data_IF_019334753868
#
_entry.id   IF_019334753868
#
_cell.length_a   1.000
_cell.length_b   1.000
_cell.length_c   1.000
_cell.angle_alpha   90.00
_cell.angle_beta   90.00
_cell.angle_gamma   90.00
#
_symmetry.space_group_name_H-M   'P 1'
#
loop_
_entity.id
_entity.type
_entity.pdbx_description
1 polymer ?
#
# COMPACT_ATOMS: atom_id res chain seq x y z
N UNK A 1 -2.94 -5.98 15.76
CA UNK A 1 -3.89 -6.85 16.92
C UNK A 1 -4.41 -5.55 18.61
N UNK A 2 -5.41 -5.09 17.93
CA UNK A 2 -6.15 -4.34 19.23
C UNK A 2 -7.16 -5.62 19.84
N UNK A 3 -6.95 -6.00 21.13
CA UNK A 3 -7.25 -6.95 21.44
C UNK A 3 -9.00 -6.42 21.72
N UNK A 4 -9.55 -7.67 20.93
CA UNK A 4 -11.02 -7.50 21.19
C UNK A 4 -11.33 -7.45 22.63
N UNK A 5 -11.34 -6.52 23.83
CA UNK A 5 -11.70 -6.38 25.19
C UNK A 5 -13.39 -6.59 25.39
N UNK A 6 -13.40 -7.58 25.85
CA UNK A 6 -14.84 -8.32 26.37
C UNK A 6 -15.44 -7.10 27.21
N UNK A 7 -16.72 -7.12 26.98
CA UNK A 7 -17.94 -5.98 27.10
C UNK A 7 -18.46 -6.10 28.32
N UNK A 8 -17.69 -6.25 29.07
CA UNK A 8 -17.77 -6.61 30.77
C UNK A 8 -17.19 -5.62 31.91
N UNK A 9 -16.66 -4.71 31.78
CA UNK A 9 -15.82 -3.57 32.18
C UNK A 9 -16.40 -2.33 32.42
N UNK A 10 -18.02 -2.42 31.95
CA UNK A 10 -18.63 -1.13 32.35
C UNK A 10 -19.43 -1.45 33.69
N UNK A 11 -19.30 0.50 34.62
CA UNK A 11 -19.20 0.00 35.94
C UNK A 11 -18.85 0.01 36.90
N UNK A 12 -17.11 0.02 37.12
CA UNK A 12 -17.02 0.60 38.19
C UNK A 12 -17.09 2.01 38.41
N UNK A 13 -18.23 2.19 39.31
CA UNK A 13 -19.01 3.34 39.90
C UNK A 13 -17.68 3.49 41.13
N UNK A 14 -17.01 4.57 41.07
CA UNK A 14 -16.17 5.08 41.45
C UNK A 14 -16.85 5.84 42.78
N UNK A 15 -16.69 5.72 44.24
CA UNK A 15 -17.30 6.30 45.12
C UNK A 15 -17.39 8.12 44.97
N UNK A 16 -16.88 8.46 43.59
CA UNK A 16 -16.71 10.02 43.75
C UNK A 16 -18.23 10.43 42.97
N UNK A 17 -19.19 9.40 42.84
CA UNK A 17 -20.28 10.43 41.62
C UNK A 17 -19.53 10.28 40.07
N UNK A 18 -18.58 10.21 39.56
CA UNK A 18 -18.13 10.24 37.70
C UNK A 18 -18.26 9.05 37.03
N UNK A 19 -19.20 9.24 36.59
CA UNK A 19 -19.46 8.03 35.50
C UNK A 19 -18.32 7.99 34.52
N UNK A 20 -18.12 7.36 34.27
CA UNK A 20 -16.67 7.43 33.24
C UNK A 20 -17.31 6.10 31.86
N UNK A 21 -17.85 7.21 30.88
CA UNK A 21 -18.40 6.47 29.27
C UNK A 21 -17.42 6.60 28.75
N UNK A 22 -17.62 5.44 27.64
CA UNK A 22 -16.40 5.15 26.68
C UNK A 22 -17.05 6.39 25.61
N UNK A 23 -15.79 6.73 24.58
CA UNK A 23 -16.70 7.53 23.60
C UNK A 23 -17.89 7.15 22.82
N UNK A 24 -17.52 5.83 22.21
CA UNK A 24 -18.72 5.37 21.57
C UNK A 24 -20.34 5.10 22.40
N UNK A 25 -20.37 5.14 23.63
CA UNK A 25 -21.26 5.00 24.59
C UNK A 25 -22.10 6.71 24.16
N UNK A 26 -20.84 7.72 24.45
CA UNK A 26 -21.26 9.20 23.91
C UNK A 26 -21.92 9.59 22.97
N UNK A 27 -21.21 8.85 21.49
CA UNK A 27 -21.40 9.55 20.19
C UNK A 27 -20.81 8.27 19.38
N UNK A 28 -22.36 7.52 19.56
CA UNK A 28 -22.40 6.41 18.44
C UNK A 28 -22.28 6.83 16.73
N UNK A 29 -22.20 7.82 16.46
CA UNK A 29 -22.50 8.58 15.31
C UNK A 29 -20.98 8.75 14.98
N UNK A 30 -20.17 9.34 15.97
CA UNK A 30 -18.29 9.80 15.89
C UNK A 30 -17.77 7.82 15.56
N UNK A 31 -18.31 7.04 15.93
CA UNK A 31 -17.71 5.66 15.72
C UNK A 31 -18.26 4.98 14.42
N UNK A 32 -19.56 5.31 14.20
CA UNK A 32 -20.01 4.91 12.76
C UNK A 32 -19.15 5.77 11.61
N UNK A 33 -18.90 6.89 11.71
CA UNK A 33 -18.27 8.07 10.98
C UNK A 33 -16.97 7.42 10.88
N UNK A 34 -16.26 6.93 11.49
CA UNK A 34 -14.96 6.49 11.70
C UNK A 34 -14.62 5.39 11.40
N UNK A 35 -15.38 4.03 11.39
CA UNK A 35 -15.60 3.36 10.87
C UNK A 35 -15.82 3.13 9.41
N UNK A 36 -16.94 3.93 8.95
CA UNK A 36 -16.72 4.56 7.38
C UNK A 36 -15.87 4.93 6.51
N UNK A 37 -15.20 6.13 7.45
CA UNK A 37 -13.74 6.51 7.15
C UNK A 37 -12.23 5.65 6.89
N UNK A 38 -12.72 4.41 7.80
CA UNK A 38 -11.84 3.13 7.37
C UNK A 38 -12.10 2.60 6.11
N UNK A 39 -13.52 1.73 5.98
CA UNK A 39 -13.75 1.65 5.10
C UNK A 39 -12.99 1.79 3.55
N UNK A 40 -13.49 3.35 4.06
CA UNK A 40 -13.11 4.28 2.34
C UNK A 40 -11.62 4.35 2.31
N UNK A 41 -11.11 4.11 3.37
CA UNK A 41 -9.28 4.24 3.09
C UNK A 41 -8.87 2.82 2.82
N UNK A 42 -9.11 1.83 3.03
CA UNK A 42 -9.22 0.74 2.56
C UNK A 42 -9.84 0.22 1.15
N UNK A 43 -10.30 0.34 0.64
CA UNK A 43 -11.22 0.62 -0.69
C UNK A 43 -10.31 1.50 -1.33
N UNK A 44 -9.55 2.55 -1.09
CA UNK A 44 -8.90 3.74 -1.92
C UNK A 44 -7.50 2.63 -1.97
N UNK A 45 -7.12 2.18 -1.19
CA UNK A 45 -5.82 1.63 -0.47
C UNK A 45 -5.24 0.39 -1.32
N UNK A 46 -6.81 -0.32 -1.77
CA UNK A 46 -6.63 -1.32 -2.76
C UNK A 46 -6.97 -0.92 -3.90
N UNK A 47 -7.22 0.14 -4.46
CA UNK A 47 -7.59 0.53 -6.09
C UNK A 47 -5.90 0.97 -5.84
N UNK A 48 -5.40 1.57 -5.62
CA UNK A 48 -3.90 2.10 -5.39
C UNK A 48 -3.47 1.16 -5.70
N UNK A 49 -3.48 0.34 -5.03
CA UNK A 49 -1.95 -1.10 -5.00
C UNK A 49 -2.60 -2.10 -6.21
N UNK A 50 -4.38 -1.95 -6.72
CA UNK A 50 -4.29 -2.40 -7.91
C UNK A 50 -3.74 -2.25 -8.93
N UNK A 51 -3.55 -0.72 -9.04
CA UNK A 51 -3.05 0.36 -10.45
C UNK A 51 -1.14 -0.09 -10.22
N UNK A 52 -1.23 0.04 -9.34
CA UNK A 52 0.78 -0.28 -9.26
C UNK A 52 0.83 -1.34 -9.81
N UNK A 53 -0.03 -2.58 -9.02
CA UNK A 53 0.45 -3.99 -9.43
C UNK A 53 0.33 -3.79 -11.05
N UNK A 54 -0.57 -3.25 -11.64
CA UNK A 54 -0.76 -3.21 -13.18
C UNK A 54 0.41 -2.83 -13.89
N UNK A 55 0.97 -1.57 -12.95
CA UNK A 55 1.97 -0.84 -13.70
C UNK A 55 3.32 -1.62 -13.61
N UNK A 56 3.37 -2.24 -12.45
CA UNK A 56 4.63 -2.93 -12.39
C UNK A 56 4.58 -4.09 -13.51
N UNK A 57 3.24 -4.80 -13.72
CA UNK A 57 3.01 -5.72 -14.69
C UNK A 57 3.45 -5.64 -16.03
N UNK A 58 3.14 -4.36 -16.62
CA UNK A 58 2.75 -3.95 -17.59
C UNK A 58 4.59 -3.74 -17.82
N UNK A 59 5.06 -3.01 -16.77
CA UNK A 59 6.67 -2.72 -17.22
C UNK A 59 7.77 -3.98 -17.28
N UNK A 60 7.55 -4.89 -16.15
CA UNK A 60 7.95 -6.21 -16.60
C UNK A 60 7.83 -6.92 -17.66
N UNK A 61 6.47 -7.01 -18.11
CA UNK A 61 6.24 -7.71 -19.17
C UNK A 61 7.09 -6.99 -20.83
N UNK A 62 6.97 -5.36 -21.01
CA UNK A 62 8.06 -4.73 -21.27
C UNK A 62 8.98 -4.99 -21.66
N UNK A 63 9.41 -5.03 -20.43
CA UNK A 63 11.43 -5.50 -20.18
C UNK A 63 11.56 -6.65 -20.72
N UNK A 64 10.74 -7.73 -20.57
CA UNK A 64 10.71 -9.24 -21.26
C UNK A 64 10.76 -9.07 -21.98
N UNK A 65 9.95 -8.69 -22.99
CA UNK A 65 10.05 -8.47 -24.49
C UNK A 65 11.17 -7.74 -25.19
N UNK A 66 11.85 -6.44 -24.44
CA UNK A 66 12.61 -5.96 -25.09
C UNK A 66 14.12 -7.00 -24.79
N UNK A 67 13.93 -8.10 -24.02
CA UNK A 67 15.22 -8.57 -23.44
C UNK A 67 14.98 -10.59 -24.10
N UNK A 68 13.30 -10.22 -24.92
CA UNK A 68 13.66 -11.83 -25.49
C UNK A 68 14.69 -12.37 -25.78
N UNK A 69 15.40 -11.92 -26.28
CA UNK A 69 17.06 -12.66 -27.02
C UNK A 69 17.53 -12.94 -26.09
N UNK A 70 17.92 -12.04 -24.91
CA UNK A 70 18.73 -12.26 -23.92
C UNK A 70 18.47 -13.63 -23.44
N UNK A 71 17.37 -14.07 -23.35
CA UNK A 71 16.97 -14.75 -22.19
C UNK A 71 16.04 -15.85 -23.01
N UNK A 72 16.43 -15.92 -24.34
CA UNK A 72 16.77 -17.18 -25.71
C UNK A 72 18.26 -17.44 -25.41
N UNK A 73 18.74 -16.97 -25.75
CA UNK A 73 20.63 -17.11 -25.82
C UNK A 73 21.12 -18.15 -24.11
N UNK A 74 20.56 -17.15 -23.17
CA UNK A 74 21.34 -18.04 -21.46
C UNK A 74 20.26 -19.35 -21.54
N UNK A 75 19.01 -19.38 -22.00
CA UNK A 75 18.70 -20.62 -22.48
C UNK A 75 19.57 -21.71 -23.17
N UNK A 76 19.65 -21.18 -24.08
CA UNK A 76 20.49 -21.85 -25.29
C UNK A 76 22.43 -22.63 -24.68
N UNK A 77 22.17 -21.40 -23.65
CA UNK A 77 23.84 -21.40 -22.97
C UNK A 77 23.68 -22.90 -21.83
N UNK A 78 22.34 -23.35 -21.31
CA UNK A 78 21.85 -24.32 -20.22
C UNK A 78 21.91 -23.73 -19.11
N UNK A 79 21.61 -22.15 -19.13
CA UNK A 79 20.59 -21.60 -18.16
C UNK A 79 19.39 -22.33 -17.35
N UNK A 80 19.71 -22.66 -16.29
CA UNK A 80 18.37 -23.29 -15.79
C UNK A 80 17.33 -22.26 -15.58
N UNK A 81 16.02 -22.89 -16.01
CA UNK A 81 14.61 -22.28 -15.96
C UNK A 81 14.62 -20.95 -14.34
N UNK A 82 14.67 -22.26 -13.10
CA UNK A 82 14.31 -21.38 -11.90
C UNK A 82 15.50 -20.29 -11.85
N UNK A 83 16.86 -20.18 -12.61
CA UNK A 83 17.28 -19.37 -12.29
C UNK A 83 17.08 -17.97 -12.95
N UNK A 84 16.10 -18.14 -14.63
CA UNK A 84 16.18 -17.21 -14.80
C UNK A 84 14.53 -16.66 -14.22
N UNK A 85 14.07 -17.15 -13.73
CA UNK A 85 12.41 -17.43 -12.77
C UNK A 85 13.09 -16.00 -11.64
N UNK A 86 14.30 -16.74 -11.05
CA UNK A 86 14.71 -16.22 -9.55
C UNK A 86 15.34 -14.51 -10.36
N UNK A 87 16.27 -14.57 -11.05
CA UNK A 87 16.40 -13.30 -11.90
C UNK A 87 15.52 -12.06 -12.22
N UNK A 88 14.34 -12.43 -12.23
CA UNK A 88 12.77 -11.29 -12.64
C UNK A 88 12.13 -11.36 -11.59
N UNK A 89 12.27 -12.07 -10.73
CA UNK A 89 11.66 -11.94 -9.24
C UNK A 89 12.40 -10.69 -8.19
N UNK A 90 14.35 -10.99 -8.64
CA UNK A 90 14.96 -10.13 -7.99
C UNK A 90 15.37 -8.55 -8.60
N UNK A 91 15.19 -8.66 -9.63
CA UNK A 91 15.08 -7.72 -10.69
C UNK A 91 13.37 -6.43 -10.14
N UNK A 92 12.84 -7.28 -9.71
CA UNK A 92 11.19 -6.86 -9.45
C UNK A 92 11.04 -6.33 -8.00
N UNK A 93 12.11 -7.11 -6.91
CA UNK A 93 11.87 -6.61 -5.35
C UNK A 93 12.99 -5.74 -5.38
N UNK A 94 14.03 -5.42 -6.24
CA UNK A 94 15.15 -4.07 -6.37
C UNK A 94 14.47 -3.14 -7.23
N UNK A 95 13.70 -3.29 -7.72
CA UNK A 95 12.88 -1.72 -8.48
C UNK A 95 11.71 -1.30 -7.80
N UNK A 96 10.93 -2.43 -7.23
CA UNK A 96 9.58 -1.71 -6.42
C UNK A 96 10.49 -1.58 -4.74
N UNK A 97 11.54 -1.62 -4.62
CA UNK A 97 12.69 -0.90 -3.25
C UNK A 97 12.87 0.07 -3.22
N UNK A 98 13.53 0.11 -4.51
CA UNK A 98 13.99 1.62 -5.00
C UNK A 98 12.48 2.74 -5.02
N UNK A 99 11.66 2.25 -5.58
CA UNK A 99 10.29 2.73 -6.00
C UNK A 99 10.18 3.38 -4.27
N UNK A 100 9.98 2.54 -3.72
CA UNK A 100 9.38 2.50 -2.04
C UNK A 100 10.21 3.70 -1.47
N UNK A 101 11.85 3.68 -1.21
CA UNK A 101 12.21 4.05 -0.71
C UNK A 101 12.19 5.92 -1.17
N UNK A 102 12.22 5.87 -2.73
CA UNK A 102 11.97 7.10 -2.88
C UNK A 102 10.43 7.79 -3.08
N UNK A 103 9.19 6.98 -2.70
CA UNK A 103 8.11 7.01 -2.23
C UNK A 103 7.54 7.35 -0.83
N UNK A 104 8.57 6.81 -0.17
CA UNK A 104 8.82 7.32 1.55
C UNK A 104 9.20 8.59 1.94
N UNK A 105 10.37 8.41 1.07
CA UNK A 105 11.02 9.86 1.23
C UNK A 105 10.08 11.55 0.78
N UNK A 106 9.73 11.41 -0.03
CA UNK A 106 8.84 12.07 -1.04
C UNK A 106 7.54 12.61 -0.21
N UNK A 107 6.56 11.58 0.74
CA UNK A 107 5.57 11.45 0.57
C UNK A 107 5.43 11.70 2.13
N UNK A 108 6.49 11.33 3.15
CA UNK A 108 7.22 11.64 4.55
C UNK A 108 7.65 12.78 4.62
N UNK A 109 8.21 13.50 3.55
CA UNK A 109 8.29 14.67 3.56
C UNK A 109 7.23 15.97 3.59
N UNK A 110 6.34 15.28 2.47
CA UNK A 110 5.27 15.63 2.29
C UNK A 110 4.38 15.97 3.68
N UNK A 111 3.97 14.67 4.07
CA UNK A 111 3.12 14.99 5.49
C UNK A 111 3.39 15.51 6.38
N UNK A 112 4.97 15.57 6.85
CA UNK A 112 5.77 16.28 7.67
C UNK A 112 5.77 17.79 7.43
N UNK A 113 5.77 18.17 6.21
CA UNK A 113 5.69 19.73 5.67
C UNK A 113 4.21 20.22 5.58
N UNK A 114 3.11 19.38 5.54
CA UNK A 114 1.66 19.82 5.72
C UNK A 114 1.34 19.58 7.39
N UNK A 115 1.99 18.63 7.95
CA UNK A 115 1.37 18.31 9.15
C UNK A 115 2.27 19.53 10.20
N UNK A 116 2.56 20.68 9.83
CA UNK A 116 3.25 21.59 10.69
C UNK A 116 2.50 23.24 9.82
N UNK A 117 2.56 23.32 8.46
CA UNK A 117 1.36 24.10 7.75
C UNK A 117 0.17 23.84 8.30
N UNK A 118 -0.73 22.60 8.26
CA UNK A 118 -1.65 22.60 7.98
C UNK A 118 -2.24 22.45 7.01
N UNK A 119 -3.38 21.87 6.33
CA UNK A 119 -3.96 22.16 5.07
C UNK A 119 -5.67 22.70 5.34
N UNK A 120 -5.24 24.17 4.53
CA UNK A 120 -6.69 25.02 4.93
C UNK A 120 -7.66 24.92 3.99
N UNK A 121 -8.57 23.97 4.72
CA UNK A 121 -9.92 23.63 4.00
C UNK A 121 -11.28 25.05 4.36
N UNK A 122 -10.81 25.91 4.40
CA UNK A 122 -11.91 27.02 4.44
C UNK A 122 -13.11 27.55 3.69
N UNK A 123 -12.50 26.92 2.04
CA UNK A 123 -13.46 27.28 1.17
C UNK A 123 -14.67 26.21 1.41
N UNK A 124 -14.46 25.21 2.35
CA UNK A 124 -15.36 24.32 2.80
C UNK A 124 -15.90 24.83 4.12
N UNK A 125 -15.84 25.44 4.74
CA UNK A 125 -15.87 26.22 6.18
C UNK A 125 -17.44 25.53 6.49
N UNK A 126 -18.71 26.04 5.64
CA UNK A 126 -19.61 26.19 6.02
C UNK A 126 -20.11 24.45 6.12
N UNK A 127 -19.27 23.43 5.79
CA UNK A 127 -19.41 22.09 5.71
C UNK A 127 -18.79 21.49 7.23
N UNK A 128 -17.84 21.99 7.51
CA UNK A 128 -17.14 22.14 8.84
C UNK A 128 -17.56 22.78 9.93
N UNK A 129 -18.13 23.52 9.72
CA UNK A 129 -19.23 24.48 10.93
C UNK A 129 -20.67 23.44 11.27
N UNK A 130 -20.91 22.75 10.46
CA UNK A 130 -22.09 22.02 10.86
C UNK A 130 -21.69 20.55 11.55
N UNK A 131 -20.17 19.89 11.50
CA UNK A 131 -19.71 19.38 12.35
C UNK A 131 -19.05 19.62 13.60
N UNK A 132 -18.99 21.05 13.39
CA UNK A 132 -18.42 21.28 14.78
C UNK A 132 -16.47 20.75 14.69
N UNK A 133 -16.27 20.94 13.79
CA UNK A 133 -14.88 20.79 13.10
C UNK A 133 -14.29 21.70 13.01
N UNK A 134 -12.75 22.28 13.26
CA UNK A 134 -11.94 22.37 12.34
C UNK A 134 -11.60 22.65 11.08
N UNK A 135 -11.55 23.36 10.11
CA UNK A 135 -11.33 23.41 8.74
C UNK A 135 -10.02 23.41 8.04
N UNK A 136 -9.53 23.37 9.59
CA UNK A 136 -7.69 23.13 9.04
C UNK A 136 -7.16 21.85 9.80
N UNK A 137 -6.85 20.71 8.73
CA UNK A 137 -6.60 19.47 8.94
C UNK A 137 -5.20 19.08 9.08
N UNK A 138 -4.57 19.03 10.12
CA UNK A 138 -3.21 18.55 10.09
C UNK A 138 -3.16 16.43 9.86
N UNK A 139 -2.07 16.54 8.60
CA UNK A 139 -2.31 15.10 8.76
C UNK A 139 -0.63 14.41 9.97
N UNK A 140 -0.81 13.45 10.36
CA UNK A 140 -0.37 12.77 11.39
C UNK A 140 0.29 11.53 10.86
N UNK A 141 1.91 11.22 10.51
CA UNK A 141 2.01 10.00 10.15
C UNK A 141 2.08 8.82 11.09
N UNK A 142 1.45 8.26 10.86
CA UNK A 142 1.17 6.57 11.70
C UNK A 142 2.29 5.69 11.07
N UNK A 143 3.43 5.46 12.09
CA UNK A 143 4.66 4.31 11.35
C UNK A 143 3.60 3.19 11.32
N UNK A 144 3.10 2.21 11.94
CA UNK A 144 2.11 1.45 11.90
C UNK A 144 1.89 0.96 10.47
N UNK A 145 1.71 1.63 10.35
CA UNK A 145 0.26 1.71 8.38
C UNK A 145 1.45 1.84 7.63
N UNK A 146 2.83 2.93 8.23
CA UNK A 146 3.29 3.19 7.02
C UNK A 146 3.72 1.66 6.90
N UNK A 147 4.87 0.81 7.79
CA UNK A 147 5.34 -0.60 7.56
C UNK A 147 4.07 -1.54 6.78
N UNK A 148 2.82 -1.62 7.29
CA UNK A 148 1.61 -2.14 6.46
C UNK A 148 1.69 -1.94 4.81
N UNK A 149 1.75 -0.40 4.67
CA UNK A 149 1.58 -0.10 3.47
C UNK A 149 2.90 -0.52 2.71
N UNK A 150 4.17 -0.66 3.02
CA UNK A 150 5.70 -0.85 2.19
C UNK A 150 5.42 -2.77 2.38
N UNK A 151 5.11 -3.22 3.62
CA UNK A 151 4.84 -4.24 3.48
C UNK A 151 3.80 -5.52 2.15
N UNK A 152 2.46 -4.80 1.88
CA UNK A 152 1.63 -4.79 0.96
C UNK A 152 2.11 -4.94 -0.32
N UNK A 153 2.88 -3.12 -0.53
CA UNK A 153 3.71 -2.83 -2.10
C UNK A 153 4.73 -4.09 -1.98
N UNK A 154 5.17 -4.49 -1.26
CA UNK A 154 6.52 -5.23 -1.81
C UNK A 154 5.97 -6.71 -1.70
N UNK A 155 4.85 -7.71 -1.28
CA UNK A 155 4.22 -8.57 -1.27
C UNK A 155 3.51 -8.77 -2.90
N UNK A 156 2.79 -7.46 -2.60
CA UNK A 156 1.97 -7.26 -3.96
C UNK A 156 2.60 -7.57 -5.38
N UNK A 157 4.18 -6.72 -5.60
CA UNK A 157 5.11 -6.59 -6.10
C UNK A 157 5.78 -7.99 -6.76
N UNK A 158 5.77 -8.44 -5.98
CA UNK A 158 6.58 -10.24 -5.76
C UNK A 158 5.10 -11.19 -6.42
N UNK A 159 4.50 -10.64 -6.09
CA UNK A 159 2.88 -11.50 -6.81
C UNK A 159 2.42 -11.05 -8.21
N UNK A 160 3.02 -9.98 -8.67
CA UNK A 160 2.89 -9.07 -10.19
C UNK A 160 3.84 -9.88 -10.63
N UNK A 161 5.26 -9.84 -10.13
CA UNK A 161 6.01 -10.33 -10.46
C UNK A 161 6.77 -11.45 -10.75
N UNK A 162 5.17 -12.57 -10.20
CA UNK A 162 5.50 -13.95 -10.64
C UNK A 162 4.68 -14.29 -11.64
N UNK A 163 3.84 -13.83 -12.49
CA UNK A 163 3.43 -13.94 -13.98
C UNK A 163 4.49 -13.88 -15.06
N UNK A 164 5.57 -13.00 -14.98
CA UNK A 164 6.43 -12.05 -15.96
C UNK A 164 7.56 -13.33 -16.10
N UNK A 165 8.05 -13.52 -14.76
CA UNK A 165 9.04 -14.42 -13.97
C UNK A 165 9.00 -15.97 -14.53
N UNK A 166 7.79 -16.32 -14.42
CA UNK A 166 7.35 -17.90 -15.15
C UNK A 166 7.06 -17.73 -16.59
N UNK A 167 6.73 -16.37 -17.34
CA UNK A 167 6.65 -16.38 -18.65
C UNK A 167 8.54 -16.38 -19.24
N UNK A 168 9.31 -16.11 -18.95
CA UNK A 168 10.47 -15.60 -19.32
C UNK A 168 11.31 -16.81 -18.67
N UNK A 169 10.64 -17.99 -17.68
CA UNK A 169 11.46 -19.14 -17.62
C UNK A 169 11.10 -20.16 -18.52
N UNK A 170 9.68 -20.08 -18.66
CA UNK A 170 9.48 -21.11 -20.26
C UNK A 170 9.51 -20.60 -22.28
N UNK A 171 10.11 -19.50 -21.90
CA UNK A 171 10.92 -18.97 -23.31
C UNK A 171 11.17 -20.23 -23.97
N UNK A 172 10.88 -20.50 -24.97
CA UNK A 172 11.54 -21.36 -26.15
C UNK A 172 12.76 -20.84 -27.20
N UNK A 173 14.00 -21.32 -26.38
CA UNK A 173 15.49 -20.63 -27.24
C UNK A 173 15.08 -20.53 -28.83
N UNK A 174 14.51 -21.82 -29.43
CA UNK A 174 14.41 -21.71 -30.78
C UNK A 174 13.21 -20.51 -31.54
N UNK A 175 12.40 -20.10 -30.35
CA UNK A 175 11.53 -19.20 -30.91
C UNK A 175 11.72 -17.73 -30.68
N UNK A 176 12.69 -17.44 -29.55
CA UNK A 176 13.16 -16.12 -29.37
C UNK A 176 14.33 -15.89 -29.68
N UNK A 177 15.10 -16.61 -30.85
CA UNK A 177 16.17 -16.37 -31.79
C UNK A 177 15.24 -16.35 -33.38
N UNK A 178 14.37 -16.30 -33.65
CA UNK A 178 13.44 -16.99 -34.98
C UNK A 178 12.73 -15.05 -34.96
N UNK A 179 12.27 -14.66 -33.95
CA UNK A 179 11.34 -13.08 -34.18
C UNK A 179 12.79 -12.13 -34.31
N UNK A 180 12.90 -12.11 -35.61
CA UNK A 180 13.52 -10.65 -36.49
C UNK A 180 12.64 -9.96 -37.11
#
# INVERSE_FOLDING_TARGET
RLHAGDGSQSAAADSSGYEVMSWSEIDPMAEQWSAFADAYTWIVLAVVILVVLAEVLNTMLMSMHERSREFGLMGALGVRDSQMFFMVIWETVILVSVGSVLGFMTGGWAVWHFGKVGIDLSQFAVAFSFMYMSPVIHPLLAFDSLLGILGAAILGAVVAGLFPAWKAARLDPAAAMREV
#
